data_IF_753624266067
#
_entry.id   IF_753624266067
#
_cell.length_a   1.000
_cell.length_b   1.000
_cell.length_c   1.000
_cell.angle_alpha   90.00
_cell.angle_beta   90.00
_cell.angle_gamma   90.00
#
_symmetry.space_group_name_H-M   'P 1'
#
loop_
_entity.id
_entity.type
_entity.pdbx_description
1 polymer ?
#
# COMPACT_ATOMS: atom_id res chain seq x y z
N UNK A 1 4.01 -0.95 -8.21
CA UNK A 1 3.34 0.45 -9.22
C UNK A 1 3.05 0.44 -10.61
N UNK A 2 2.03 0.23 -10.91
CA UNK A 2 1.38 0.19 -12.63
C UNK A 2 0.70 1.76 -12.83
N UNK A 3 2.05 2.08 -13.96
CA UNK A 3 1.46 3.40 -14.68
C UNK A 3 0.01 3.61 -15.05
N UNK A 4 -0.59 3.87 -14.58
CA UNK A 4 -2.12 4.40 -15.30
C UNK A 4 -1.84 5.35 -16.47
N UNK A 5 -2.34 4.89 -17.59
CA UNK A 5 -2.20 5.95 -18.77
C UNK A 5 -3.69 6.77 -18.91
N UNK A 6 -3.51 7.63 -19.06
CA UNK A 6 -5.24 8.59 -19.52
C UNK A 6 -5.81 9.54 -18.29
N UNK A 7 -7.08 9.67 -18.20
CA UNK A 7 -7.77 11.10 -16.89
C UNK A 7 -7.88 10.57 -15.84
N UNK A 8 -7.73 8.66 -15.76
CA UNK A 8 -7.18 8.45 -14.35
C UNK A 8 -5.97 8.51 -14.29
N UNK A 9 -4.50 8.98 -14.76
CA UNK A 9 -3.56 9.15 -13.76
C UNK A 9 -3.55 10.55 -13.05
N UNK A 10 -4.29 11.44 -13.93
CA UNK A 10 -4.35 12.93 -13.33
C UNK A 10 -5.02 12.67 -11.57
N UNK A 11 -6.06 11.86 -11.66
CA UNK A 11 -7.21 11.06 -10.57
C UNK A 11 -5.85 11.30 -9.58
N UNK A 12 -5.41 9.50 -10.14
CA UNK A 12 -4.50 8.95 -9.15
C UNK A 12 -3.29 10.03 -8.60
N UNK A 13 -2.44 11.02 -9.64
CA UNK A 13 -1.37 11.61 -9.11
C UNK A 13 -2.02 12.84 -7.83
N UNK A 14 -3.26 13.43 -7.93
CA UNK A 14 -4.32 13.97 -7.10
C UNK A 14 -4.43 13.58 -5.68
N UNK A 15 -5.26 12.17 -5.87
CA UNK A 15 -5.17 11.32 -4.93
C UNK A 15 -3.80 11.18 -4.12
N UNK A 16 -2.95 10.85 -4.43
CA UNK A 16 -1.55 10.60 -4.35
C UNK A 16 -0.94 12.00 -3.43
N UNK A 17 -1.22 13.09 -4.21
CA UNK A 17 -0.66 14.44 -3.96
C UNK A 17 -1.15 14.92 -2.37
N UNK A 18 -2.67 14.29 -2.46
CA UNK A 18 -3.31 15.11 -1.01
C UNK A 18 -2.47 13.71 0.24
N UNK A 19 -2.76 12.31 -0.16
CA UNK A 19 -2.61 11.65 0.63
C UNK A 19 -0.80 11.79 1.30
N UNK A 20 0.00 12.18 0.40
CA UNK A 20 1.46 12.89 0.53
C UNK A 20 1.49 13.63 2.11
N UNK A 21 0.63 14.53 1.23
CA UNK A 21 0.68 16.25 2.12
C UNK A 21 0.47 15.84 3.13
N UNK A 22 -0.99 15.05 3.78
CA UNK A 22 -1.38 14.65 4.60
C UNK A 22 -1.07 13.67 5.91
N UNK A 23 -0.04 13.09 5.15
CA UNK A 23 0.64 11.91 5.98
C UNK A 23 2.05 13.08 6.40
N UNK A 24 2.43 13.77 5.53
CA UNK A 24 3.48 14.53 6.54
C UNK A 24 3.21 15.38 6.95
N UNK A 25 2.24 16.15 7.31
CA UNK A 25 1.47 17.10 8.08
C UNK A 25 1.08 16.72 9.46
N UNK A 26 0.64 15.24 9.26
CA UNK A 26 0.46 14.19 10.48
C UNK A 26 1.69 13.81 11.12
N UNK A 27 2.78 14.35 9.84
CA UNK A 27 3.79 13.18 10.75
C UNK A 27 3.86 11.88 10.92
N UNK A 28 2.82 11.16 10.12
CA UNK A 28 2.66 9.94 9.94
C UNK A 28 3.77 9.11 8.69
N UNK A 29 4.60 9.83 7.80
CA UNK A 29 5.27 9.48 6.89
C UNK A 29 6.55 10.69 6.60
N UNK A 30 7.34 10.16 5.85
CA UNK A 30 8.72 11.81 5.48
C UNK A 30 8.11 12.94 5.21
N UNK A 31 8.46 13.70 5.78
CA UNK A 31 8.25 15.38 5.56
C UNK A 31 8.30 15.80 3.66
N UNK A 32 6.95 15.76 3.50
CA UNK A 32 7.07 16.29 1.46
C UNK A 32 7.83 17.39 1.44
N UNK A 33 8.81 17.70 0.31
CA UNK A 33 9.33 18.74 0.04
C UNK A 33 8.75 19.58 -1.50
N UNK A 34 8.16 18.46 -1.80
CA UNK A 34 7.96 18.99 -3.40
C UNK A 34 7.19 18.00 -3.84
N UNK A 35 6.10 18.24 -5.04
CA UNK A 35 5.62 17.39 -6.10
C UNK A 35 5.72 17.69 -7.65
N UNK A 36 6.43 17.21 -8.69
CA UNK A 36 6.57 17.39 -10.24
C UNK A 36 5.91 16.25 -11.16
N UNK A 37 5.93 16.40 -12.04
CA UNK A 37 5.32 15.09 -12.87
C UNK A 37 6.43 14.62 -12.80
N UNK A 38 5.36 13.25 -12.33
CA UNK A 38 6.46 12.02 -12.27
C UNK A 38 7.15 11.67 -11.14
N UNK A 39 6.68 12.37 -10.20
CA UNK A 39 8.08 12.09 -8.45
C UNK A 39 7.40 12.96 -7.71
N UNK A 40 8.48 12.85 -6.49
CA UNK A 40 8.36 13.86 -5.51
C UNK A 40 9.34 14.09 -4.75
N UNK A 41 9.44 14.94 -3.88
CA UNK A 41 10.69 15.45 -3.61
C UNK A 41 10.47 15.09 -1.81
N UNK A 42 10.94 14.17 -0.61
CA UNK A 42 10.50 14.08 0.59
C UNK A 42 12.02 14.03 1.37
N UNK A 43 11.92 13.96 2.40
CA UNK A 43 12.87 14.10 3.31
C UNK A 43 13.35 12.46 3.53
N UNK A 44 14.83 12.49 3.32
CA UNK A 44 15.33 11.53 3.59
C UNK A 44 15.28 10.82 5.20
N UNK A 45 15.20 9.89 5.42
CA UNK A 45 15.57 9.10 6.83
C UNK A 45 16.12 7.81 6.77
N UNK A 46 17.45 8.24 7.89
CA UNK A 46 18.16 7.10 7.79
C UNK A 46 18.02 6.11 8.82
N UNK A 47 17.23 5.04 8.19
CA UNK A 47 16.94 4.29 8.30
C UNK A 47 16.86 2.82 7.64
N UNK A 48 17.20 1.44 7.82
CA UNK A 48 16.90 0.28 7.03
C UNK A 48 15.46 -0.32 6.99
N UNK A 49 15.19 -0.96 5.82
CA UNK A 49 13.80 -1.29 6.10
C UNK A 49 13.68 -2.79 7.07
N UNK A 50 12.44 -3.47 6.97
CA UNK A 50 12.60 -4.52 8.11
C UNK A 50 12.79 -5.52 7.13
N UNK A 51 13.08 -6.67 7.56
CA UNK A 51 13.08 -8.24 6.99
C UNK A 51 11.96 -8.78 6.85
N UNK A 52 11.81 -9.89 6.05
CA UNK A 52 10.10 -10.38 6.21
C UNK A 52 10.50 -11.28 7.83
N UNK A 53 11.50 -11.64 8.42
CA UNK A 53 11.40 -12.83 9.22
C UNK A 53 11.83 -11.57 10.97
N UNK A 54 11.72 -10.31 10.96
CA UNK A 54 11.48 -9.20 11.74
C UNK A 54 9.94 -8.94 11.45
N UNK A 55 8.85 -9.39 10.74
CA UNK A 55 7.17 -8.85 10.67
C UNK A 55 6.42 -10.17 12.22
N UNK A 56 7.83 -11.06 12.08
CA UNK A 56 6.97 -12.13 13.43
C UNK A 56 7.15 -11.72 15.11
N UNK A 57 8.30 -10.71 14.81
CA UNK A 57 8.76 -10.27 16.13
C UNK A 57 7.68 -9.45 17.32
N UNK A 58 7.58 -10.00 17.70
CA UNK A 58 6.58 -9.46 18.62
C UNK A 58 6.69 -8.13 19.08
N UNK A 59 7.88 -7.71 19.26
CA UNK A 59 7.75 -5.65 19.64
C UNK A 59 7.51 -5.65 18.40
N UNK A 60 8.54 -5.65 17.19
CA UNK A 60 7.98 -4.88 16.40
C UNK A 60 6.63 -4.84 15.77
N UNK A 61 6.24 -5.94 15.99
CA UNK A 61 4.38 -6.54 15.28
C UNK A 61 3.43 -5.71 16.37
N UNK A 62 3.39 -5.41 17.73
CA UNK A 62 2.79 -4.56 17.88
C UNK A 62 3.04 -2.90 17.82
N UNK A 63 4.29 -2.79 17.40
CA UNK A 63 4.48 -1.19 16.78
C UNK A 63 4.10 -1.20 15.12
N UNK A 64 3.87 -2.18 14.79
CA UNK A 64 3.45 -2.35 13.59
C UNK A 64 1.86 -2.12 13.31
N UNK A 65 1.34 -2.74 14.31
CA UNK A 65 -0.25 -2.81 14.59
C UNK A 65 -1.27 -1.08 14.93
N UNK A 66 0.23 -0.38 16.08
CA UNK A 66 0.01 0.83 16.68
C UNK A 66 0.17 2.06 15.40
N UNK A 67 1.22 1.88 14.37
CA UNK A 67 0.96 2.38 13.16
C UNK A 67 -0.27 2.44 12.35
N UNK A 68 -0.75 1.29 11.99
CA UNK A 68 -1.81 0.75 11.10
C UNK A 68 -2.85 1.24 11.84
N UNK A 69 -3.37 1.39 13.39
CA UNK A 69 -4.30 1.77 13.91
C UNK A 69 -4.35 3.32 13.56
N UNK A 70 -3.23 3.88 13.62
CA UNK A 70 -3.19 5.51 13.41
C UNK A 70 -3.55 6.01 11.78
N UNK A 71 -3.14 4.99 11.15
CA UNK A 71 -3.30 4.98 9.37
C UNK A 71 -5.14 5.22 9.57
N UNK A 72 -5.63 4.20 9.93
CA UNK A 72 -7.02 3.59 9.86
C UNK A 72 -7.54 4.49 10.70
N UNK A 73 -7.26 5.51 11.79
CA UNK A 73 -7.93 6.57 12.36
C UNK A 73 -8.02 7.77 11.53
N UNK A 74 -7.01 8.03 10.12
CA UNK A 74 -6.75 9.18 10.10
C UNK A 74 -8.31 9.63 9.23
N UNK A 75 -9.17 10.95 9.53
CA UNK A 75 -9.81 11.46 8.90
C UNK A 75 -9.12 12.08 7.37
N UNK A 76 -9.48 11.88 6.32
CA UNK A 76 -9.21 12.04 5.34
C UNK A 76 -10.00 12.66 4.43
N UNK A 77 -9.80 13.83 3.65
CA UNK A 77 -10.74 14.31 2.26
C UNK A 77 -11.00 13.75 1.35
N UNK A 78 -10.96 12.41 0.96
CA UNK A 78 -11.38 11.68 -0.12
C UNK A 78 -12.41 10.93 -0.11
N UNK A 79 -12.81 10.04 -1.45
CA UNK A 79 -13.81 9.85 -1.48
C UNK A 79 -14.22 8.19 -0.74
N UNK A 80 -15.17 7.92 0.11
CA UNK A 80 -15.12 7.51 1.06
C UNK A 80 -15.44 5.57 0.43
N UNK A 81 -16.30 5.78 -0.69
CA UNK A 81 -16.73 4.46 -1.40
C UNK A 81 -15.65 3.42 -1.43
N UNK A 82 -15.86 2.55 -0.79
CA UNK A 82 -15.21 1.15 -1.16
C UNK A 82 -14.39 0.84 -2.28
N UNK A 83 -14.73 1.62 -3.46
CA UNK A 83 -14.15 0.91 -4.53
C UNK A 83 -13.01 0.30 -4.83
N UNK A 84 -11.98 1.18 -4.64
CA UNK A 84 -10.69 1.12 -5.12
C UNK A 84 -10.15 -0.51 -5.08
N UNK A 85 -10.21 -1.22 -4.54
CA UNK A 85 -10.05 -2.68 -4.40
C UNK A 85 -10.71 -3.15 -5.56
N UNK A 86 -11.80 -3.36 -5.94
CA UNK A 86 -12.72 -3.61 -7.03
C UNK A 86 -12.39 -3.36 -8.20
N UNK A 87 -12.40 -2.17 -8.19
CA UNK A 87 -12.07 -1.19 -9.83
C UNK A 87 -10.70 -1.91 -10.05
N UNK A 88 -9.58 -1.76 -9.04
CA UNK A 88 -8.12 -2.31 -9.46
C UNK A 88 -8.26 -3.92 -9.98
N UNK A 89 -9.09 -4.28 -9.16
CA UNK A 89 -8.71 -6.11 -9.36
C UNK A 89 -9.45 -5.96 -11.19
N UNK A 90 -10.30 -5.54 -11.38
CA UNK A 90 -11.44 -5.24 -12.67
C UNK A 90 -10.13 -4.82 -13.82
N UNK A 91 -9.44 -3.83 -13.25
CA UNK A 91 -8.69 -2.91 -14.28
C UNK A 91 -7.41 -4.10 -14.87
N UNK A 92 -7.04 -5.13 -14.08
CA UNK A 92 -5.64 -6.21 -13.97
C UNK A 92 -6.26 -6.92 -14.83
N UNK A 93 -8.09 -7.77 -14.50
CA UNK A 93 -8.47 -8.80 -15.09
C UNK A 93 -8.41 -8.42 -16.93
N UNK A 94 -8.75 -6.69 -16.59
CA UNK A 94 -8.96 -6.64 -18.55
C UNK A 94 -7.24 -6.62 -18.95
N UNK A 95 -6.60 -6.16 -17.95
CA UNK A 95 -5.32 -6.06 -18.58
C UNK A 95 -4.66 -7.70 -19.02
N UNK A 96 -4.83 -8.49 -18.00
CA UNK A 96 -4.77 -9.99 -18.18
C UNK A 96 -5.53 -10.80 -19.71
N UNK A 97 -6.75 -10.27 -19.46
CA UNK A 97 -7.39 -11.03 -20.75
C UNK A 97 -6.74 -9.95 -22.15
N UNK A 98 -6.28 -9.03 -22.13
CA UNK A 98 -5.20 -8.57 -23.25
C UNK A 98 -4.32 -8.84 -23.74
N UNK A 99 -3.30 -9.15 -22.67
CA UNK A 99 -2.18 -9.54 -22.71
C UNK A 99 -2.04 -11.44 -22.40
N UNK A 100 -3.13 -12.21 -22.78
CA UNK A 100 -2.94 -13.49 -21.76
C UNK A 100 -3.48 -14.28 -23.07
N UNK A 101 -3.80 -13.74 -23.81
CA UNK A 101 -4.78 -14.56 -25.47
C UNK A 101 -3.95 -15.30 -26.08
N UNK A 102 -2.19 -15.36 -25.70
CA UNK A 102 -1.34 -15.84 -26.84
C UNK A 102 -1.21 -17.07 -26.28
N UNK A 103 -0.31 -18.42 -26.81
CA UNK A 103 -0.41 -19.79 -26.80
C UNK A 103 0.88 -19.78 -25.62
N UNK A 104 1.93 -18.40 -26.25
CA UNK A 104 3.19 -18.38 -25.68
C UNK A 104 3.06 -17.17 -24.38
N UNK A 105 2.60 -18.70 -23.48
CA UNK A 105 2.43 -18.34 -21.70
C UNK A 105 3.76 -19.53 -21.09
N UNK A 106 4.29 -19.49 -20.15
CA UNK A 106 5.36 -20.51 -19.35
C UNK A 106 4.37 -21.21 -18.86
N UNK A 107 5.05 -22.48 -19.16
CA UNK A 107 4.13 -23.89 -18.76
C UNK A 107 3.55 -23.63 -17.17
N UNK A 108 4.47 -23.35 -16.21
CA UNK A 108 3.82 -23.10 -14.98
C UNK A 108 2.73 -21.80 -14.96
N UNK A 109 2.50 -21.25 -16.09
CA UNK A 109 1.22 -19.92 -15.63
C UNK A 109 0.15 -20.70 -16.63
N UNK A 110 0.17 -21.58 -17.46
CA UNK A 110 -1.21 -21.94 -17.92
C UNK A 110 -2.18 -22.87 -17.40
N UNK A 111 -1.92 -23.32 -16.40
CA UNK A 111 -2.52 -23.68 -14.97
C UNK A 111 -3.77 -22.15 -14.68
N UNK A 112 -3.02 -21.29 -14.59
CA UNK A 112 -3.79 -20.14 -13.66
C UNK A 112 -4.45 -19.22 -15.18
N UNK A 113 -3.73 -18.77 -16.72
CA UNK A 113 -4.64 -18.81 -17.82
C UNK A 113 -6.02 -19.43 -17.96
N UNK A 114 -6.05 -20.81 -17.55
CA UNK A 114 -6.84 -21.90 -17.91
C UNK A 114 -7.77 -22.04 -16.48
N UNK A 115 -7.80 -21.18 -15.35
CA UNK A 115 -8.50 -21.06 -14.22
C UNK A 115 -9.47 -19.85 -14.88
N UNK A 116 -10.54 -20.45 -14.15
CA UNK A 116 -11.94 -18.88 -14.46
C UNK A 116 -11.78 -18.01 -13.33
N UNK A 117 -10.80 -17.53 -13.21
CA UNK A 117 -9.91 -16.16 -12.14
C UNK A 117 -11.02 -14.88 -12.02
N UNK A 118 -11.95 -14.87 -12.80
CA UNK A 118 -13.27 -13.66 -12.50
C UNK A 118 -14.33 -14.57 -11.60
N UNK A 119 -14.80 -15.95 -12.21
CA UNK A 119 -15.47 -16.74 -10.65
C UNK A 119 -15.12 -16.28 -9.46
N UNK A 120 -13.76 -16.61 -9.68
CA UNK A 120 -12.93 -16.31 -8.13
C UNK A 120 -13.13 -15.19 -7.40
N UNK A 121 -12.45 -14.35 -8.37
CA UNK A 121 -12.85 -12.56 -7.82
C UNK A 121 -14.37 -12.31 -7.26
N UNK A 122 -15.39 -12.74 -7.94
CA UNK A 122 -16.65 -13.01 -7.68
C UNK A 122 -17.13 -13.47 -6.40
N UNK A 123 -16.61 -14.50 -5.95
CA UNK A 123 -16.60 -15.82 -4.97
C UNK A 123 -16.43 -14.96 -4.30
N UNK A 124 -15.33 -14.36 -4.07
CA UNK A 124 -14.30 -13.59 -2.91
C UNK A 124 -14.78 -11.83 -2.27
N UNK A 125 -15.44 -11.54 -3.28
CA UNK A 125 -15.86 -10.28 -3.27
C UNK A 125 -17.48 -10.62 -2.37
N UNK A 126 -18.53 -11.59 -2.80
CA UNK A 126 -19.54 -11.93 -1.90
C UNK A 126 -18.91 -12.47 -0.63
N UNK A 127 -17.88 -13.20 -0.64
CA UNK A 127 -17.24 -13.82 0.70
C UNK A 127 -16.89 -12.20 1.63
N UNK A 128 -16.25 -11.26 1.25
CA UNK A 128 -15.88 -10.29 2.11
C UNK A 128 -16.51 -9.31 2.70
N UNK A 129 -17.66 -9.14 1.33
CA UNK A 129 -18.92 -8.60 1.88
C UNK A 129 -19.70 -8.88 2.81
N UNK A 130 -20.00 -9.95 3.10
CA UNK A 130 -20.42 -10.88 4.96
C UNK A 130 -19.70 -10.26 5.74
N UNK A 131 -17.84 -9.76 5.59
CA UNK A 131 -17.65 -9.45 7.17
C UNK A 131 -18.24 -8.52 7.85
N UNK A 132 -18.67 -7.42 6.76
CA UNK A 132 -18.92 -5.95 7.35
C UNK A 132 -18.06 -5.51 8.27
N UNK A 133 -17.00 -5.34 7.37
CA UNK A 133 -15.23 -4.58 7.67
C UNK A 133 -15.85 -3.52 7.73
N UNK A 134 -15.54 -2.51 8.30
CA UNK A 134 -15.23 -0.53 8.51
C UNK A 134 -14.17 -0.76 6.80
N UNK A 135 -15.01 0.21 5.89
CA UNK A 135 -14.12 1.16 5.51
C UNK A 135 -13.24 2.43 5.67
N UNK A 136 -12.15 2.07 6.08
CA UNK A 136 -11.03 2.94 6.35
C UNK A 136 -10.05 3.28 5.29
N UNK A 137 -9.07 4.28 5.70
CA UNK A 137 -8.27 4.91 5.39
C UNK A 137 -7.24 3.71 5.16
N UNK A 138 -6.34 3.26 4.30
CA UNK A 138 -5.30 2.10 3.97
C UNK A 138 -4.29 2.46 3.48
N UNK A 139 -3.32 1.96 4.09
CA UNK A 139 -1.87 1.85 3.04
C UNK A 139 -2.01 0.71 2.02
N UNK A 140 -2.72 -0.48 2.13
CA UNK A 140 -2.65 -1.25 0.90
C UNK A 140 -1.73 -1.81 0.17
N UNK A 141 -0.30 -1.76 1.09
CA UNK A 141 1.00 -2.46 1.03
C UNK A 141 1.99 -2.51 2.10
N UNK A 142 1.47 -3.33 3.24
CA UNK A 142 2.33 -3.20 4.80
C UNK A 142 3.08 -4.46 4.56
N UNK A 143 4.01 -4.42 3.66
CA UNK A 143 5.15 -4.94 3.43
C UNK A 143 6.65 -4.97 4.50
N UNK A 144 7.32 -5.32 4.38
CA UNK A 144 8.52 -4.91 5.60
C UNK A 144 9.46 -3.66 4.90
N UNK A 145 10.07 -3.64 3.56
CA UNK A 145 10.08 -2.89 2.63
C UNK A 145 9.55 -1.50 3.25
N UNK A 146 8.26 -1.46 3.45
CA UNK A 146 7.71 -0.20 3.42
C UNK A 146 7.87 0.06 4.78
N UNK A 147 8.24 -0.69 5.69
CA UNK A 147 8.38 -0.78 7.07
C UNK A 147 9.98 -0.45 7.86
N UNK A 148 10.34 0.89 8.53
CA UNK A 148 11.85 1.39 8.71
C UNK A 148 12.09 1.60 9.62
N UNK A 149 13.29 0.85 9.95
CA UNK A 149 13.83 1.33 11.37
C UNK A 149 14.21 2.35 11.38
N UNK A 150 14.53 3.08 12.18
CA UNK A 150 15.70 4.53 11.90
C UNK A 150 16.61 3.86 13.10
N UNK A 151 17.69 4.43 12.35
CA UNK A 151 19.16 4.27 12.86
C UNK A 151 19.87 5.84 13.69
N UNK A 152 19.06 6.71 13.80
CA UNK A 152 19.44 7.79 14.11
C UNK A 152 19.21 8.65 15.79
N UNK A 153 18.98 7.11 16.70
CA UNK A 153 18.55 6.65 17.87
C UNK A 153 19.71 6.18 18.57
N UNK A 154 20.86 5.43 18.33
CA UNK A 154 22.13 4.93 18.88
C UNK A 154 22.53 5.70 19.60
N UNK A 155 22.94 6.54 19.65
CA UNK A 155 23.62 8.02 20.54
C UNK A 155 23.45 8.50 21.72
N UNK A 156 21.79 8.75 22.26
CA UNK A 156 21.14 9.59 22.99
C UNK A 156 20.14 9.35 23.65
N UNK A 157 19.55 8.11 23.85
CA UNK A 157 18.47 7.70 24.47
C UNK A 157 18.43 6.59 25.10
N UNK A 158 18.16 6.22 26.62
CA UNK A 158 18.47 5.62 27.23
C UNK A 158 17.37 4.67 27.53
N UNK A 159 16.41 4.78 26.06
CA UNK A 159 15.47 3.97 26.03
C UNK A 159 15.28 3.28 24.57
N UNK A 160 15.76 1.87 24.79
CA UNK A 160 16.18 0.89 23.85
C UNK A 160 14.52 0.67 22.72
N UNK A 161 14.18 1.00 22.56
CA UNK A 161 12.97 1.17 21.92
C UNK A 161 12.70 1.59 20.35
N UNK A 162 13.36 0.60 19.71
CA UNK A 162 13.42 0.40 18.03
C UNK A 162 12.13 1.76 17.55
N UNK A 163 12.54 2.66 16.98
CA UNK A 163 11.45 3.93 16.35
C UNK A 163 11.26 3.39 14.78
N UNK A 164 9.90 2.98 14.58
CA UNK A 164 9.41 2.65 13.14
C UNK A 164 8.48 3.77 12.43
N UNK A 165 8.95 3.59 11.19
CA UNK A 165 8.41 4.41 10.42
C UNK A 165 7.70 3.91 8.83
N UNK A 166 6.53 4.03 8.57
CA UNK A 166 5.77 3.77 7.61
C UNK A 166 6.03 4.65 6.19
N UNK A 167 6.32 4.25 5.34
CA UNK A 167 6.57 4.89 3.78
C UNK A 167 5.94 4.24 2.86
#
# INVERSE_FOLDING_TARGET
YGQTHGEHALEALITESVVFTLLSERGLGPKLHGIFPGGRIEQYINARPLLTGELADEKLSVKIAQKMAAIHTMEVPLHKEPGWLWNTIERWLKTCDAKLKTDDVPEFFRNIVNSDIRTEVDWLKKRLEMENCPVVFCHNDMQEGNILIRQDGAENNNNDEAQIVVI
#
